data_IF_813881599929
#
_entry.id   IF_813881599929
#
_cell.length_a   1.000
_cell.length_b   1.000
_cell.length_c   1.000
_cell.angle_alpha   90.00
_cell.angle_beta   90.00
_cell.angle_gamma   90.00
#
_symmetry.space_group_name_H-M   'P 1'
#
loop_
_entity.id
_entity.type
_entity.pdbx_description
1 polymer ?
#
# COMPACT_ATOMS: atom_id res chain seq x y z
N UNK A 1 11.50 18.71 25.38
CA UNK A 1 11.55 18.02 23.89
C UNK A 1 12.80 17.05 24.12
N UNK A 2 12.39 15.93 23.72
CA UNK A 2 13.36 15.02 23.07
C UNK A 2 13.92 15.40 21.85
N UNK A 3 15.14 15.83 21.54
CA UNK A 3 16.00 16.20 20.36
C UNK A 3 16.38 14.66 19.10
N UNK A 4 15.90 14.71 18.00
CA UNK A 4 16.67 14.48 16.44
C UNK A 4 17.62 13.64 17.39
N UNK A 5 17.60 12.06 17.34
CA UNK A 5 19.01 11.42 17.63
C UNK A 5 19.73 11.25 16.03
N UNK A 6 21.09 11.22 16.57
CA UNK A 6 21.99 10.69 15.20
C UNK A 6 21.38 9.45 14.94
N UNK A 7 21.02 8.58 15.53
CA UNK A 7 20.48 6.84 14.92
C UNK A 7 18.67 7.05 14.79
N UNK A 8 17.95 8.24 15.01
CA UNK A 8 17.06 8.50 14.34
C UNK A 8 17.09 8.65 13.07
N UNK A 9 18.17 10.04 12.83
CA UNK A 9 18.09 10.32 11.40
C UNK A 9 19.06 9.10 10.45
N UNK A 10 19.96 8.38 11.05
CA UNK A 10 20.37 7.57 10.20
C UNK A 10 19.24 6.15 9.68
N UNK A 11 18.49 5.82 10.45
CA UNK A 11 16.73 5.22 10.33
C UNK A 11 16.50 5.82 9.23
N UNK A 12 15.94 6.91 9.26
CA UNK A 12 15.12 7.51 7.97
C UNK A 12 15.97 7.92 6.40
N UNK A 13 17.23 7.88 7.08
CA UNK A 13 18.21 7.88 5.43
C UNK A 13 18.03 6.56 4.64
N UNK A 14 18.02 5.17 5.87
CA UNK A 14 17.82 3.82 4.77
C UNK A 14 16.68 3.92 5.21
N UNK A 15 15.62 4.27 5.47
CA UNK A 15 14.13 4.11 4.98
C UNK A 15 13.56 4.99 3.50
N UNK A 16 14.38 5.97 3.49
CA UNK A 16 14.75 6.81 2.39
C UNK A 16 14.90 5.78 0.94
N UNK A 17 16.17 5.07 1.38
CA UNK A 17 16.33 4.58 -0.16
C UNK A 17 15.77 3.49 -0.72
N UNK A 18 14.68 2.91 -0.11
CA UNK A 18 13.60 1.94 -0.17
C UNK A 18 12.19 2.49 -0.60
N UNK A 19 12.68 3.57 -1.06
CA UNK A 19 11.28 4.26 -1.43
C UNK A 19 11.42 3.95 -2.80
N UNK A 20 9.92 3.99 -3.61
CA UNK A 20 9.63 3.83 -5.07
C UNK A 20 9.71 5.28 -5.61
N UNK A 21 10.08 5.64 -6.61
CA UNK A 21 10.21 6.58 -7.13
C UNK A 21 8.90 7.61 -6.95
N UNK A 22 7.70 7.43 -7.08
CA UNK A 22 6.57 8.10 -6.57
C UNK A 22 6.67 8.94 -5.16
N UNK A 23 6.93 8.28 -4.17
CA UNK A 23 7.20 8.28 -2.82
C UNK A 23 8.66 9.10 -3.25
N UNK A 24 9.60 8.58 -3.46
CA UNK A 24 10.92 10.19 -3.37
C UNK A 24 10.68 11.32 -4.22
N UNK A 25 9.90 11.48 -5.05
CA UNK A 25 9.02 12.66 -5.42
C UNK A 25 8.55 13.21 -4.75
N UNK A 26 7.95 12.90 -3.92
CA UNK A 26 6.73 13.38 -2.81
C UNK A 26 8.10 13.69 -1.32
N UNK A 27 8.87 12.83 -1.01
CA UNK A 27 10.27 13.38 -0.08
C UNK A 27 10.51 14.97 -0.81
N UNK A 28 11.34 14.88 -2.14
CA UNK A 28 11.46 16.07 -3.08
C UNK A 28 10.57 17.60 -2.67
N UNK A 29 9.25 17.21 -2.65
CA UNK A 29 7.95 18.42 -2.51
C UNK A 29 8.33 18.52 -1.25
N UNK A 30 8.48 17.84 -0.28
CA UNK A 30 8.84 18.64 1.47
C UNK A 30 10.11 19.34 1.15
N UNK A 31 10.82 18.96 0.81
CA UNK A 31 12.62 19.34 0.49
C UNK A 31 12.39 21.18 0.21
N UNK A 32 11.16 21.02 -0.99
CA UNK A 32 11.32 21.98 -1.61
C UNK A 32 10.28 23.12 -1.03
N UNK A 33 9.17 23.03 -0.20
CA UNK A 33 8.29 23.47 0.39
C UNK A 33 8.49 23.70 1.99
N UNK A 34 9.81 23.18 2.56
CA UNK A 34 10.75 23.71 3.19
C UNK A 34 11.60 24.77 2.94
N UNK A 35 11.87 24.61 2.03
CA UNK A 35 12.90 25.51 1.22
C UNK A 35 14.26 25.50 1.56
N UNK A 36 14.63 23.60 2.21
CA UNK A 36 16.18 23.46 2.03
C UNK A 36 16.87 23.43 1.10
N UNK A 37 18.17 23.33 1.06
CA UNK A 37 18.67 23.08 0.35
C UNK A 37 19.31 21.58 -0.51
N UNK A 38 18.98 22.14 -1.78
CA UNK A 38 19.21 20.93 -2.56
C UNK A 38 20.14 21.42 -3.53
N UNK A 39 20.88 19.92 -4.55
CA UNK A 39 21.55 20.00 -5.58
C UNK A 39 20.51 19.41 -7.06
N UNK A 40 20.13 20.23 -7.94
CA UNK A 40 19.75 19.30 -9.01
C UNK A 40 20.56 19.51 -10.30
N UNK A 41 20.61 18.02 -11.06
CA UNK A 41 21.31 17.74 -12.13
C UNK A 41 20.36 16.91 -13.23
N UNK A 42 21.73 16.29 -14.23
CA UNK A 42 20.64 15.22 -14.98
C UNK A 42 20.83 13.83 -14.39
N UNK A 43 21.45 13.51 -13.45
CA UNK A 43 21.54 12.31 -12.37
C UNK A 43 20.79 12.48 -11.52
N UNK A 44 19.89 13.38 -10.95
CA UNK A 44 19.06 13.68 -9.83
C UNK A 44 19.21 14.56 -8.70
N UNK A 45 18.80 14.44 -8.09
CA UNK A 45 18.16 15.36 -6.49
C UNK A 45 19.23 15.15 -5.39
N UNK A 46 20.08 15.75 -4.95
CA UNK A 46 20.93 15.40 -3.61
C UNK A 46 20.62 16.33 -2.96
N UNK A 47 20.62 16.24 -1.53
CA UNK A 47 20.29 17.48 -0.41
C UNK A 47 20.95 16.25 0.87
N UNK A 48 21.59 17.00 2.07
CA UNK A 48 22.05 16.73 3.25
C UNK A 48 21.17 16.60 3.91
N UNK A 49 20.44 15.63 4.65
CA UNK A 49 19.79 14.68 5.74
C UNK A 49 20.87 15.78 6.96
N UNK A 50 21.81 15.60 7.43
CA UNK A 50 22.47 16.23 8.39
C UNK A 50 22.24 17.66 8.72
N UNK A 51 22.01 18.45 7.73
CA UNK A 51 21.34 20.21 7.74
C UNK A 51 20.43 20.69 7.35
N UNK A 52 19.38 19.55 7.26
CA UNK A 52 18.02 19.82 6.59
C UNK A 52 17.45 19.90 8.23
N UNK A 53 16.47 21.05 8.94
CA UNK A 53 15.90 21.41 9.81
C UNK A 53 15.43 20.29 10.18
N UNK A 54 14.84 20.51 11.71
CA UNK A 54 14.21 19.46 12.73
C UNK A 54 12.84 19.52 12.05
N UNK A 55 11.65 20.66 11.81
CA UNK A 55 10.77 20.60 10.86
C UNK A 55 10.58 19.81 9.39
N UNK A 56 11.81 19.97 8.79
CA UNK A 56 11.24 19.24 7.41
C UNK A 56 12.03 17.86 7.84
N UNK A 57 12.87 17.24 8.75
CA UNK A 57 13.17 16.00 8.92
C UNK A 57 11.57 15.25 9.65
N UNK A 58 10.95 16.05 10.11
CA UNK A 58 9.72 15.30 11.03
C UNK A 58 8.66 15.38 9.93
N UNK A 59 8.18 15.76 8.91
CA UNK A 59 7.67 15.71 8.02
C UNK A 59 7.80 14.83 7.17
N UNK A 60 9.17 14.61 6.64
CA UNK A 60 10.18 13.70 5.73
C UNK A 60 9.49 12.14 7.03
N UNK A 61 9.52 12.11 8.14
CA UNK A 61 9.39 11.23 9.01
C UNK A 61 7.88 10.84 8.52
N UNK A 62 6.82 11.70 8.92
CA UNK A 62 5.62 11.37 9.07
C UNK A 62 5.13 10.65 7.91
N UNK A 63 5.49 11.65 6.96
CA UNK A 63 5.47 10.68 5.09
C UNK A 63 6.09 8.98 5.08
N UNK A 64 6.74 9.02 5.85
CA UNK A 64 7.09 7.68 5.75
C UNK A 64 6.93 6.87 6.25
N UNK A 65 5.97 6.83 7.99
CA UNK A 65 5.19 6.12 8.66
C UNK A 65 3.65 6.36 7.62
N UNK A 66 3.77 7.04 6.93
CA UNK A 66 2.32 6.99 6.26
C UNK A 66 2.18 6.08 4.97
N UNK A 67 3.57 5.90 4.50
CA UNK A 67 3.66 5.05 3.18
C UNK A 67 4.09 3.64 3.89
N UNK A 68 4.54 3.53 4.97
CA UNK A 68 4.47 2.22 5.50
C UNK A 68 3.57 1.66 5.98
N UNK A 69 2.53 2.23 6.68
CA UNK A 69 1.02 1.99 7.08
C UNK A 69 0.10 1.90 5.81
N UNK A 70 0.34 2.42 5.20
CA UNK A 70 -0.32 2.46 3.88
C UNK A 70 0.02 1.05 3.30
N UNK A 71 1.22 0.59 3.22
CA UNK A 71 1.47 -0.64 2.00
C UNK A 71 1.00 -1.78 3.44
N UNK A 72 1.19 -1.50 4.37
CA UNK A 72 0.35 -2.98 5.62
C UNK A 72 -0.73 -2.63 5.27
N UNK A 73 -1.52 -1.91 5.36
CA UNK A 73 -3.12 -2.19 5.41
C UNK A 73 -3.86 -2.66 3.79
N UNK A 74 -2.63 -2.32 2.54
CA UNK A 74 -2.96 -2.75 1.28
C UNK A 74 -2.53 -4.06 1.54
N UNK A 75 -1.35 -5.19 2.20
CA UNK A 75 -1.14 -5.83 2.37
C UNK A 75 -2.35 -7.38 3.07
N UNK A 76 -2.45 -6.40 4.18
CA UNK A 76 -3.85 -7.14 5.16
C UNK A 76 -4.88 -7.04 4.23
N UNK A 77 -5.52 -6.53 3.43
CA UNK A 77 -6.97 -6.15 2.50
C UNK A 77 -6.29 -7.18 1.50
N UNK A 78 -5.55 -7.28 0.55
CA UNK A 78 -5.21 -8.32 -0.03
C UNK A 78 -5.23 -9.91 0.61
N UNK A 79 -4.74 -9.95 1.58
CA UNK A 79 -4.50 -11.37 2.24
C UNK A 79 -6.22 -11.71 2.83
N UNK A 80 -7.07 -10.81 3.03
CA UNK A 80 -7.86 -10.91 3.33
C UNK A 80 -8.99 -11.14 2.09
N UNK A 81 -8.87 -10.48 1.25
CA UNK A 81 -9.58 -11.05 -0.02
C UNK A 81 -9.52 -12.41 -0.75
N UNK A 82 -8.07 -13.00 -0.32
CA UNK A 82 -7.78 -14.08 -1.24
C UNK A 82 -8.27 -15.38 -0.30
N UNK A 83 -8.25 -15.23 1.40
CA UNK A 83 -9.08 -16.07 2.09
C UNK A 83 -10.12 -15.93 1.89
N UNK A 84 -11.02 -15.12 1.91
CA UNK A 84 -12.29 -14.82 1.24
C UNK A 84 -12.48 -15.54 -0.24
N UNK A 85 -12.00 -15.66 -0.33
CA UNK A 85 -11.76 -16.56 -2.58
C UNK A 85 -11.70 -17.75 -2.06
N UNK A 86 -10.64 -18.17 -1.31
CA UNK A 86 -10.58 -19.78 -0.87
C UNK A 86 -11.84 -20.25 -0.38
N UNK A 87 -12.18 -19.92 0.45
CA UNK A 87 -13.43 -20.00 1.00
C UNK A 87 -14.76 -20.12 0.35
N UNK A 88 -14.69 -19.49 -0.50
CA UNK A 88 -16.07 -19.13 -1.72
C UNK A 88 -15.72 -20.79 -2.31
N UNK A 89 -14.20 -20.85 -3.17
CA UNK A 89 -14.28 -21.99 -3.79
C UNK A 89 -14.23 -23.66 -2.79
N UNK A 90 -14.07 -23.63 -1.98
CA UNK A 90 -14.62 -24.58 -1.30
C UNK A 90 -15.74 -25.33 -1.12
N UNK A 91 -16.40 -23.99 -0.77
CA UNK A 91 -18.27 -24.06 -0.52
C UNK A 91 -18.96 -24.84 -1.88
N UNK A 92 -18.03 -24.38 -2.90
CA UNK A 92 -18.67 -25.18 -4.49
C UNK A 92 -18.55 -26.70 -4.71
N UNK A 93 -17.34 -27.10 -3.82
CA UNK A 93 -16.58 -28.68 -4.61
C UNK A 93 -17.84 -29.82 -3.63
N UNK A 94 -18.81 -29.49 -2.76
CA UNK A 94 -19.67 -30.12 -2.63
C UNK A 94 -20.69 -30.76 -3.39
N UNK A 95 -20.63 -31.63 -3.97
CA UNK A 95 -21.87 -31.90 -4.80
C UNK A 95 -22.80 -32.59 -3.88
N UNK A 96 -24.03 -31.25 -4.14
CA UNK A 96 -25.33 -32.26 -3.98
C UNK A 96 -25.45 -33.26 -4.65
N UNK A 97 -24.85 -34.57 -4.57
CA UNK A 97 -25.75 -35.81 -4.59
C UNK A 97 -26.60 -36.33 -3.47
N UNK A 98 -27.96 -36.33 -4.17
CA UNK A 98 -28.99 -37.47 -3.61
C UNK A 98 -30.38 -36.98 -4.47
N UNK A 99 -30.79 -37.47 -5.54
CA UNK A 99 -32.25 -37.60 -5.83
C UNK A 99 -33.26 -38.44 -5.16
N UNK A 100 -34.07 -38.47 -5.32
CA UNK A 100 -35.36 -37.85 -6.28
C UNK A 100 -36.94 -37.47 -5.45
N UNK A 101 -37.66 -36.86 -6.04
CA UNK A 101 -39.01 -36.83 -6.43
C UNK A 101 -39.99 -35.88 -7.58
N UNK A 102 -40.43 -36.48 -8.67
CA UNK A 102 -41.40 -35.85 -9.93
C UNK A 102 -42.10 -34.83 -8.82
N UNK A 103 -42.17 -33.52 -9.86
CA UNK A 103 -43.53 -33.35 -10.39
C UNK A 103 -43.32 -32.85 -11.96
N UNK A 104 -43.93 -33.63 -12.95
CA UNK A 104 -43.98 -33.30 -14.45
C UNK A 104 -45.02 -31.70 -14.43
N UNK A 105 -44.86 -31.14 -15.07
CA UNK A 105 -45.94 -30.19 -15.68
C UNK A 105 -45.45 -29.75 -17.12
N UNK A 106 -45.80 -30.79 -18.17
CA UNK A 106 -45.36 -30.22 -19.50
C UNK A 106 -46.56 -29.68 -19.93
N UNK A 107 -45.71 -28.34 -20.17
CA UNK A 107 -47.24 -27.60 -21.13
C UNK A 107 -46.81 -27.87 -22.80
N UNK A 108 -47.95 -28.26 -23.69
CA UNK A 108 -47.62 -28.71 -25.14
C UNK A 108 -47.69 -27.43 -25.19
N UNK A 109 -46.93 -26.44 -26.11
CA UNK A 109 -47.21 -25.73 -27.40
C UNK A 109 -46.76 -26.60 -28.58
N UNK A 110 -48.10 -26.89 -29.18
CA UNK A 110 -47.78 -27.01 -30.56
C UNK A 110 -49.11 -27.44 -31.69
N UNK A 111 -49.98 -26.61 -31.80
CA UNK A 111 -50.29 -26.17 -33.51
C UNK A 111 -51.79 -25.65 -33.33
N UNK A 112 -51.47 -24.58 -34.56
CA UNK A 112 -52.24 -24.29 -35.37
C UNK A 112 -53.76 -23.95 -35.03
#
# INVERSE_FOLDING_TARGET
MSGITHDERKRIFDAIKTLVKPEQESIFRIIRKTKESYTENSNGIFFDLSTISDDTFLQIKDYLDFCLKTRQDHELRVNELETLRIENQQHFDHPTSTHPNTEKTTINHNSI
#
